data_IF_716070206451
#
_entry.id   IF_716070206451
#
_cell.length_a   1.000
_cell.length_b   1.000
_cell.length_c   1.000
_cell.angle_alpha   90.00
_cell.angle_beta   90.00
_cell.angle_gamma   90.00
#
_symmetry.space_group_name_H-M   'P 1'
#
loop_
_entity.id
_entity.type
_entity.pdbx_description
1 polymer ?
#
# COMPACT_ATOMS: atom_id res chain seq x y z
N UNK A 1 10.94 0.43 2.80
CA UNK A 1 10.70 -0.87 2.72
C UNK A 1 10.53 -1.91 1.81
N UNK A 2 10.63 -2.78 1.63
CA UNK A 2 10.92 -4.23 0.45
C UNK A 2 10.30 -4.94 0.41
N UNK A 3 9.47 -5.04 -0.67
CA UNK A 3 8.74 -6.55 -0.64
C UNK A 3 9.40 -7.21 -2.10
N UNK A 4 9.82 -8.57 -1.78
CA UNK A 4 11.12 -8.99 -2.37
C UNK A 4 10.23 -9.33 -3.37
N UNK A 5 10.57 -9.88 -4.80
CA UNK A 5 9.85 -10.86 -5.12
C UNK A 5 9.77 -11.94 -5.41
N UNK A 6 8.59 -12.85 -4.96
CA UNK A 6 8.00 -14.26 -4.15
C UNK A 6 7.88 -15.29 -5.20
N UNK A 7 7.13 -14.76 -6.22
CA UNK A 7 6.17 -15.53 -7.18
C UNK A 7 6.89 -14.81 -8.64
N UNK A 8 6.80 -15.59 -9.59
CA UNK A 8 6.69 -15.52 -11.06
C UNK A 8 5.10 -14.49 -10.91
N UNK A 9 5.30 -13.47 -11.81
CA UNK A 9 3.85 -12.10 -11.29
C UNK A 9 3.92 -11.50 -10.66
N UNK A 10 4.70 -11.62 -9.20
CA UNK A 10 4.95 -10.51 -8.54
C UNK A 10 5.88 -9.87 -8.32
N UNK A 11 6.40 -9.01 -9.39
CA UNK A 11 7.24 -7.68 -9.78
C UNK A 11 7.41 -7.06 -8.17
N UNK A 12 9.15 -7.15 -7.44
CA UNK A 12 10.13 -6.22 -6.39
C UNK A 12 8.48 -4.90 -6.38
N UNK A 13 8.27 -5.07 -4.91
CA UNK A 13 7.90 -3.54 -4.92
C UNK A 13 8.46 -2.52 -3.36
N UNK A 14 8.84 -1.32 -3.80
CA UNK A 14 9.51 -0.75 -3.39
C UNK A 14 8.96 0.51 -2.88
N UNK A 15 9.00 1.30 -1.57
CA UNK A 15 8.25 2.44 -1.06
C UNK A 15 9.38 3.83 -1.01
N UNK A 16 9.86 4.41 -1.79
CA UNK A 16 11.43 5.12 -1.74
C UNK A 16 11.27 6.11 -0.85
N UNK A 17 10.01 6.94 -0.74
CA UNK A 17 9.51 7.87 -0.29
C UNK A 17 8.73 8.14 1.03
N UNK A 18 8.68 7.05 1.47
CA UNK A 18 7.85 6.20 2.88
C UNK A 18 8.17 7.21 4.23
N UNK A 19 9.56 7.89 4.10
CA UNK A 19 10.12 8.28 5.62
C UNK A 19 9.78 9.97 5.17
N UNK A 20 9.10 10.35 4.11
CA UNK A 20 8.85 11.76 3.79
C UNK A 20 7.53 12.21 4.22
N UNK A 21 7.14 12.87 4.85
CA UNK A 21 5.66 13.69 5.10
C UNK A 21 5.09 14.16 3.41
N UNK A 22 3.78 14.39 3.55
CA UNK A 22 2.93 15.23 2.27
C UNK A 22 3.46 16.68 2.00
N UNK A 23 3.70 16.93 3.16
CA UNK A 23 3.87 18.06 3.08
C UNK A 23 5.62 18.52 2.37
N UNK A 24 6.52 17.90 2.99
CA UNK A 24 7.51 17.94 2.38
C UNK A 24 7.61 17.40 0.66
N UNK A 25 7.03 16.40 0.10
CA UNK A 25 6.89 15.95 -0.62
C UNK A 25 6.09 16.82 -1.95
N UNK A 26 5.17 17.76 -1.21
CA UNK A 26 4.13 18.95 -2.13
C UNK A 26 5.46 20.32 -2.01
N UNK A 27 6.04 20.75 -0.98
CA UNK A 27 7.03 21.50 -0.89
C UNK A 27 8.55 21.02 -1.91
N UNK A 28 8.72 19.86 -2.32
CA UNK A 28 9.76 19.35 -3.30
C UNK A 28 9.16 19.49 -4.71
N UNK A 29 8.00 19.29 -4.72
CA UNK A 29 7.19 19.32 -6.54
C UNK A 29 7.14 20.81 -6.75
N UNK A 30 6.87 21.45 -5.82
CA UNK A 30 7.02 23.65 -6.05
C UNK A 30 8.08 23.77 -6.11
N UNK A 31 8.68 23.90 -5.36
CA UNK A 31 9.99 24.03 -5.88
C UNK A 31 10.68 23.73 -7.10
N UNK A 32 10.60 22.78 -7.34
CA UNK A 32 11.49 22.12 -8.57
C UNK A 32 10.29 22.40 -9.53
N UNK A 33 8.92 23.39 -9.73
CA UNK A 33 8.20 23.19 -10.34
C UNK A 33 7.50 22.13 -11.44
N UNK A 34 7.32 21.02 -10.80
CA UNK A 34 6.93 20.02 -10.84
C UNK A 34 5.18 19.95 -11.25
N UNK A 35 4.47 20.23 -12.40
CA UNK A 35 3.11 20.49 -12.22
C UNK A 35 2.67 19.07 -11.88
N UNK A 36 1.47 19.00 -11.09
CA UNK A 36 0.91 17.38 -10.11
C UNK A 36 -0.55 18.21 -10.70
N UNK A 37 -1.83 17.06 -10.30
CA UNK A 37 -3.16 17.13 -10.35
C UNK A 37 -3.33 17.49 -8.55
N UNK A 38 -3.97 18.41 -8.36
CA UNK A 38 -4.07 18.83 -6.57
C UNK A 38 -5.49 18.39 -6.70
N UNK A 39 -6.46 18.57 -7.37
CA UNK A 39 -8.17 17.85 -7.56
C UNK A 39 -7.75 16.31 -6.95
N UNK A 40 -8.47 16.61 -5.58
CA UNK A 40 -8.89 14.55 -5.31
C UNK A 40 -9.91 13.90 -6.30
N UNK A 41 -10.14 12.71 -5.87
CA UNK A 41 -11.28 11.99 -6.76
C UNK A 41 -12.53 12.46 -6.03
N UNK A 42 -13.36 12.51 -6.71
CA UNK A 42 -15.29 12.89 -6.24
C UNK A 42 -15.30 11.56 -5.50
N UNK A 43 -15.27 10.64 -5.57
CA UNK A 43 -15.17 9.27 -4.57
C UNK A 43 -14.47 9.02 -3.49
N UNK A 44 -13.45 9.88 -3.31
CA UNK A 44 -12.18 10.26 -2.39
C UNK A 44 -13.33 10.36 -0.95
N UNK A 45 -14.25 11.66 -1.32
CA UNK A 45 -15.02 12.18 -0.17
C UNK A 45 -15.38 11.32 1.11
N UNK A 46 -15.04 11.40 1.76
CA UNK A 46 -15.34 10.70 2.66
C UNK A 46 -15.15 9.35 3.36
N UNK A 47 -13.21 9.30 2.89
CA UNK A 47 -12.25 8.22 3.22
C UNK A 47 -11.67 8.66 4.16
N UNK A 48 -12.00 7.21 4.61
CA UNK A 48 -11.10 7.17 6.62
C UNK A 48 -9.81 7.68 6.64
N UNK A 49 -9.20 7.46 5.42
CA UNK A 49 -8.07 8.39 5.39
C UNK A 49 -7.95 9.20 5.20
N UNK A 50 -8.67 10.36 5.48
CA UNK A 50 -8.75 11.60 5.42
C UNK A 50 -8.79 11.94 6.64
N UNK A 51 -9.53 11.59 7.50
CA UNK A 51 -9.59 11.50 9.01
C UNK A 51 -7.91 11.04 9.60
N UNK A 52 -7.72 10.06 9.47
CA UNK A 52 -6.36 9.56 9.47
C UNK A 52 -5.58 10.15 9.66
N UNK A 53 -5.02 11.01 8.62
CA UNK A 53 -4.29 11.74 7.98
C UNK A 53 -4.87 13.41 9.04
N UNK A 54 -5.33 13.62 9.32
CA UNK A 54 -6.18 14.66 10.02
C UNK A 54 -5.33 14.91 11.51
N UNK A 55 -6.17 13.47 11.97
CA UNK A 55 -5.84 13.32 13.10
C UNK A 55 -3.99 13.24 13.08
N UNK A 56 -3.31 12.69 12.40
CA UNK A 56 -1.81 12.61 13.05
C UNK A 56 -1.22 13.59 12.81
N UNK A 57 -1.69 14.40 11.57
CA UNK A 57 -1.33 16.19 11.50
C UNK A 57 -1.46 16.44 12.83
N UNK A 58 -2.56 17.12 13.28
CA UNK A 58 -2.53 17.40 14.90
C UNK A 58 -1.56 16.80 15.34
N UNK A 59 -1.91 15.75 15.73
CA UNK A 59 -0.28 15.34 16.92
C UNK A 59 1.42 15.68 16.15
N UNK A 60 1.44 15.77 14.68
CA UNK A 60 2.76 16.61 14.40
C UNK A 60 2.75 17.95 14.57
N UNK A 61 1.52 18.75 14.32
CA UNK A 61 1.85 20.19 15.02
C UNK A 61 2.43 20.09 16.56
N UNK A 62 1.53 19.61 17.41
CA UNK A 62 1.46 19.77 19.01
C UNK A 62 2.88 18.89 19.05
N UNK A 63 3.34 17.83 18.28
CA UNK A 63 4.45 16.95 18.88
C UNK A 63 5.21 16.73 17.57
N UNK A 64 6.35 17.61 17.08
CA UNK A 64 6.72 17.25 15.61
C UNK A 64 7.68 16.10 16.20
N UNK A 65 8.25 15.23 14.89
CA UNK A 65 8.40 13.78 14.81
C UNK A 65 7.42 12.65 15.05
N UNK A 66 6.35 12.76 15.17
CA UNK A 66 5.29 11.68 15.87
C UNK A 66 5.05 10.92 15.26
N UNK A 67 4.92 11.13 13.63
CA UNK A 67 4.26 10.02 12.55
C UNK A 67 5.44 9.45 12.15
N UNK A 68 7.05 10.07 12.07
CA UNK A 68 8.46 9.73 11.88
C UNK A 68 8.49 8.33 13.12
N UNK A 69 8.36 8.86 14.32
CA UNK A 69 8.55 7.60 15.62
C UNK A 69 7.37 6.84 15.13
N UNK A 70 6.09 6.77 15.48
CA UNK A 70 5.56 5.76 15.35
C UNK A 70 6.01 5.05 13.81
N UNK A 71 5.97 5.78 13.13
CA UNK A 71 5.89 4.33 11.47
C UNK A 71 7.37 3.76 11.84
N UNK A 72 8.58 4.65 12.03
CA UNK A 72 9.81 3.79 12.42
C UNK A 72 9.85 3.10 13.34
N UNK A 73 9.18 3.57 14.56
CA UNK A 73 8.68 2.20 15.66
C UNK A 73 8.11 1.03 15.20
N UNK A 74 7.31 0.99 14.60
CA UNK A 74 6.34 0.02 13.73
C UNK A 74 7.43 -1.04 13.52
N UNK A 75 8.18 0.07 12.41
CA UNK A 75 9.29 -1.15 11.47
C UNK A 75 9.77 -1.70 12.42
N UNK A 76 10.99 -1.48 12.89
CA UNK A 76 11.81 -1.60 13.83
C UNK A 76 11.44 -2.58 14.64
N UNK A 77 9.51 -2.65 15.30
CA UNK A 77 9.38 -3.83 16.16
C UNK A 77 9.17 -5.02 15.20
N UNK A 78 9.28 -5.00 13.92
CA UNK A 78 8.58 -6.01 12.79
C UNK A 78 9.52 -6.62 12.68
N UNK A 79 10.61 -5.82 12.64
CA UNK A 79 12.22 -6.64 12.48
C UNK A 79 12.63 -7.46 13.81
N UNK A 80 12.01 -7.32 14.64
CA UNK A 80 12.88 -8.16 15.65
C UNK A 80 11.99 -10.01 15.39
N UNK A 81 13.09 -10.65 15.36
CA UNK A 81 12.51 -11.83 14.88
C UNK A 81 11.19 -12.47 16.56
N UNK A 82 10.27 -12.79 15.61
CA UNK A 82 9.04 -13.26 16.51
C UNK A 82 9.49 -14.74 16.36
N UNK A 83 9.55 -15.32 17.49
CA UNK A 83 9.86 -17.23 17.47
C UNK A 83 8.96 -17.78 16.78
N UNK A 84 8.23 -17.33 16.18
CA UNK A 84 7.33 -18.29 14.85
C UNK A 84 8.51 -19.11 13.81
N UNK A 85 8.29 -20.02 13.85
CA UNK A 85 8.79 -21.19 13.01
C UNK A 85 8.41 -20.66 11.75
N UNK A 86 7.46 -19.95 11.24
CA UNK A 86 6.99 -19.75 9.70
C UNK A 86 6.78 -18.30 9.57
N UNK A 87 7.00 -17.41 8.95
CA UNK A 87 6.34 -16.17 8.98
C UNK A 87 4.82 -15.74 8.39
N UNK A 88 4.11 -14.94 8.43
CA UNK A 88 2.73 -14.67 7.88
C UNK A 88 3.33 -14.92 6.31
N UNK A 89 4.07 -14.35 5.81
CA UNK A 89 4.69 -14.27 4.54
C UNK A 89 4.93 -15.86 3.88
N UNK A 90 5.75 -16.39 4.48
CA UNK A 90 5.63 -17.45 3.69
C UNK A 90 4.90 -18.68 3.72
N UNK A 91 3.47 -18.76 4.80
CA UNK A 91 2.21 -19.25 4.56
C UNK A 91 1.10 -18.79 3.77
N UNK A 92 1.54 -17.35 3.36
CA UNK A 92 0.76 -17.03 2.37
C UNK A 92 1.29 -17.54 0.70
N UNK A 93 2.60 -16.85 0.67
CA UNK A 93 2.99 -17.71 -0.45
C UNK A 93 2.71 -19.37 -0.92
N UNK A 94 2.70 -19.85 0.01
CA UNK A 94 2.34 -21.55 -0.29
C UNK A 94 0.99 -21.62 -0.79
N UNK A 95 0.25 -20.74 -0.26
CA UNK A 95 -1.31 -20.77 -0.37
C UNK A 95 -0.99 -20.11 -2.17
N UNK A 96 -0.40 -19.65 -2.66
CA UNK A 96 -0.29 -18.81 -4.26
C UNK A 96 -0.72 -19.69 -5.62
N UNK A 97 -1.13 -19.75 -6.15
CA UNK A 97 -1.20 -20.68 -7.50
C UNK A 97 -1.49 -19.68 -8.82
N UNK A 98 -0.89 -20.24 -10.35
CA UNK A 98 -1.81 -19.22 -11.27
C UNK A 98 -3.19 -19.16 -11.30
N UNK A 99 -3.60 -18.15 -11.83
CA UNK A 99 -4.86 -18.22 -11.91
C UNK A 99 -5.25 -18.86 -13.32
N UNK A 100 -6.44 -19.52 -13.36
CA UNK A 100 -7.24 -20.02 -14.47
C UNK A 100 -7.28 -19.36 -16.19
N UNK A 101 -7.48 -17.92 -15.56
CA UNK A 101 -8.20 -17.31 -16.71
C UNK A 101 -6.78 -16.34 -17.59
N UNK A 102 -5.74 -15.79 -16.34
CA UNK A 102 -4.90 -14.79 -16.93
C UNK A 102 -3.35 -15.36 -15.95
N UNK A 103 -3.18 -16.53 -15.72
CA UNK A 103 -2.08 -16.84 -14.74
C UNK A 103 -1.40 -16.27 -13.89
N UNK A 104 -2.54 -15.07 -13.63
CA UNK A 104 -1.49 -14.01 -12.62
C UNK A 104 -1.36 -14.78 -10.96
N UNK A 105 -0.82 -14.99 -9.69
CA UNK A 105 -0.85 -15.29 -8.60
C UNK A 105 -1.88 -14.79 -7.97
N UNK A 106 -2.88 -16.20 -7.59
CA UNK A 106 -4.30 -15.79 -7.21
C UNK A 106 -3.82 -16.97 -5.75
N UNK A 107 -5.09 -16.85 -4.42
CA UNK A 107 -5.21 -17.90 -3.48
C UNK A 107 -6.44 -18.80 -4.32
N UNK A 108 -7.53 -18.00 -4.98
CA UNK A 108 -8.32 -19.01 -5.53
C UNK A 108 -8.46 -19.01 -7.10
N UNK A 109 -9.36 -19.82 -7.21
CA UNK A 109 -9.12 -20.77 -8.95
C UNK A 109 -9.01 -19.45 -9.92
N UNK A 110 -9.79 -18.87 -9.77
CA UNK A 110 -9.79 -17.35 -10.35
C UNK A 110 -9.78 -16.33 -9.54
N UNK A 111 -8.44 -15.05 -9.93
CA UNK A 111 -8.31 -13.88 -9.66
C UNK A 111 -9.87 -13.12 -9.45
N UNK A 112 -9.61 -12.12 -8.19
CA UNK A 112 -10.21 -11.17 -7.87
C UNK A 112 -10.88 -10.60 -9.15
N UNK A 113 -9.79 -9.90 -9.54
CA UNK A 113 -9.47 -9.29 -10.48
C UNK A 113 -10.46 -9.49 -11.82
N UNK A 114 -10.25 -10.82 -12.60
CA UNK A 114 -10.69 -11.44 -13.33
C UNK A 114 -12.43 -11.77 -13.02
N UNK A 115 -12.70 -12.26 -11.95
CA UNK A 115 -14.17 -12.34 -11.30
C UNK A 115 -14.98 -10.58 -11.36
N UNK A 116 -14.56 -9.71 -11.50
CA UNK A 116 -14.75 -8.27 -11.32
C UNK A 116 -15.15 -8.34 -12.82
N UNK A 117 -14.34 -8.33 -13.58
CA UNK A 117 -14.39 -8.17 -15.09
C UNK A 117 -15.47 -9.25 -15.92
N UNK A 118 -15.64 -10.20 -15.41
CA UNK A 118 -16.38 -11.04 -15.64
C UNK A 118 -17.92 -10.77 -15.25
N UNK A 119 -18.28 -10.18 -14.08
CA UNK A 119 -19.68 -9.59 -13.72
C UNK A 119 -19.44 -7.95 -14.47
N UNK A 120 -18.76 -7.26 -14.60
CA UNK A 120 -19.02 -6.05 -15.63
C UNK A 120 -19.51 -6.18 -16.58
N UNK A 121 -18.47 -7.68 -17.41
CA UNK A 121 -19.49 -7.79 -18.62
C UNK A 121 -20.87 -7.97 -19.04
N UNK A 122 -21.68 -8.69 -17.64
CA UNK A 122 -22.28 -9.46 -18.07
C UNK A 122 -23.74 -8.32 -17.59
N UNK A 123 -23.78 -7.20 -17.32
CA UNK A 123 -23.85 -5.64 -16.52
C UNK A 123 -24.19 -4.59 -18.02
N UNK A 124 -23.27 -4.88 -18.90
CA UNK A 124 -23.04 -4.24 -20.12
C UNK A 124 -24.37 -4.98 -21.32
N UNK A 125 -24.78 -5.46 -21.03
CA UNK A 125 -26.15 -5.73 -22.15
C UNK A 125 -27.29 -6.36 -21.54
#
# INVERSE_FOLDING_TARGET
PSLPASLDGFAKKVKPLFRLSERELAAYSVLNRIDYIVEECPMAKGARTLLYKEVLNRLETESPGTKQAFYCGFLDKQRKPEVSPTTMAEKDQAMLHPCSVCQQPTTAEVCSYCKMMARAKTHSV
#
